data_IF_379288119656
#
_entry.id   IF_379288119656
#
_cell.length_a   1.000
_cell.length_b   1.000
_cell.length_c   1.000
_cell.angle_alpha   90.00
_cell.angle_beta   90.00
_cell.angle_gamma   90.00
#
_symmetry.space_group_name_H-M   'P 1'
#
loop_
_entity.id
_entity.type
_entity.pdbx_description
1 polymer ?
#
# COMPACT_ATOMS: atom_id res chain seq x y z
N UNK A 1 -28.24 16.24 -54.59
CA UNK A 1 -27.49 17.11 -53.62
C UNK A 1 -27.98 16.12 -51.98
N UNK A 2 -27.23 16.48 -50.94
CA UNK A 2 -27.55 15.54 -49.66
C UNK A 2 -26.59 14.33 -49.82
N UNK A 3 -25.19 14.62 -49.34
CA UNK A 3 -24.41 13.54 -48.06
C UNK A 3 -25.18 13.40 -46.90
N UNK A 4 -25.10 12.47 -46.50
CA UNK A 4 -24.49 12.18 -45.09
C UNK A 4 -23.87 10.66 -44.86
N UNK A 5 -22.58 10.84 -44.97
CA UNK A 5 -21.34 9.88 -44.09
C UNK A 5 -21.86 9.24 -42.91
N UNK A 6 -21.93 8.26 -41.79
CA UNK A 6 -21.95 8.12 -40.85
C UNK A 6 -20.76 8.56 -39.95
N UNK A 7 -21.35 8.92 -38.59
CA UNK A 7 -20.70 9.31 -38.30
C UNK A 7 -19.84 8.35 -37.20
N UNK A 8 -18.47 8.02 -37.49
CA UNK A 8 -17.66 7.45 -36.33
C UNK A 8 -17.35 8.01 -35.42
N UNK A 9 -17.50 8.45 -34.37
CA UNK A 9 -17.37 8.73 -32.94
C UNK A 9 -16.28 7.95 -32.32
N UNK A 10 -15.25 7.80 -32.58
CA UNK A 10 -14.04 6.86 -31.38
C UNK A 10 -14.27 7.04 -30.19
N UNK A 11 -15.13 5.80 -29.74
CA UNK A 11 -15.16 5.66 -28.54
C UNK A 11 -14.00 5.36 -27.62
N UNK A 12 -13.28 6.44 -26.95
CA UNK A 12 -12.11 6.26 -26.58
C UNK A 12 -11.54 4.98 -25.85
N UNK A 13 -10.95 4.39 -26.28
CA UNK A 13 -10.72 2.56 -25.81
C UNK A 13 -10.44 2.81 -24.28
N UNK A 14 -11.54 2.52 -23.68
CA UNK A 14 -10.97 1.23 -22.29
C UNK A 14 -9.99 0.97 -22.22
N UNK A 15 -8.67 1.40 -21.67
CA UNK A 15 -7.58 0.76 -21.71
C UNK A 15 -7.94 -0.71 -21.43
N UNK A 16 -7.17 -1.16 -22.64
CA UNK A 16 -7.19 -2.94 -22.01
C UNK A 16 -5.51 -2.94 -22.01
N UNK A 17 -5.80 -2.79 -20.02
CA UNK A 17 -4.68 -3.26 -19.46
C UNK A 17 -4.83 -4.96 -19.44
N UNK A 18 -3.65 -5.56 -19.91
CA UNK A 18 -4.05 -7.40 -19.94
C UNK A 18 -3.55 -7.17 -18.18
N UNK A 19 -4.39 -8.42 -18.26
CA UNK A 19 -3.31 -9.20 -16.62
C UNK A 19 -2.43 -9.67 -16.91
N UNK A 20 -1.61 -9.24 -15.45
CA UNK A 20 -0.16 -9.57 -15.33
C UNK A 20 1.34 -8.86 -15.40
N UNK A 21 0.26 -7.43 -15.18
CA UNK A 21 1.22 -6.38 -14.35
C UNK A 21 0.27 -5.92 -12.97
N UNK A 22 -0.02 -6.24 -12.10
CA UNK A 22 -0.35 -5.67 -10.95
C UNK A 22 0.74 -4.73 -10.61
N UNK A 23 0.94 -3.40 -10.35
CA UNK A 23 1.79 -2.77 -9.87
C UNK A 23 0.57 -2.50 -8.87
N UNK A 24 1.72 -3.20 -7.69
CA UNK A 24 0.19 -3.17 -6.52
C UNK A 24 0.80 -1.69 -5.85
N UNK A 25 0.38 -0.91 -5.40
CA UNK A 25 -0.10 0.39 -5.02
C UNK A 25 0.95 -0.03 -3.72
N UNK A 26 1.58 1.18 -3.09
CA UNK A 26 2.26 0.64 -2.23
C UNK A 26 1.60 0.97 -0.74
N UNK A 27 0.15 1.62 -0.83
CA UNK A 27 -0.85 1.31 0.26
C UNK A 27 -1.52 -0.37 -0.02
N UNK A 28 -1.51 -1.14 -1.31
CA UNK A 28 -1.95 -2.31 -1.06
C UNK A 28 -0.48 -3.36 -0.67
N UNK A 29 0.64 -2.66 -0.93
CA UNK A 29 1.83 -3.37 -0.64
C UNK A 29 2.20 -3.46 1.43
N UNK A 30 1.41 -2.14 2.11
CA UNK A 30 1.92 -1.95 3.02
C UNK A 30 0.58 -2.58 4.11
N UNK A 31 -0.39 -2.45 3.66
CA UNK A 31 -2.05 -3.02 3.81
C UNK A 31 -1.82 -5.07 3.81
N UNK A 32 -1.16 -5.21 2.66
CA UNK A 32 -0.33 -7.08 2.30
C UNK A 32 0.69 -7.58 3.81
N UNK A 33 2.00 -5.99 3.94
CA UNK A 33 2.52 -6.22 4.85
C UNK A 33 2.16 -6.47 6.23
N UNK A 34 1.63 -5.34 6.68
CA UNK A 34 0.98 -5.29 8.08
C UNK A 34 0.39 -6.54 8.51
N UNK A 35 -0.91 -6.72 7.70
CA UNK A 35 -1.80 -8.24 7.79
C UNK A 35 -0.68 -9.27 7.74
N UNK A 36 0.32 -9.65 7.06
CA UNK A 36 0.74 -10.83 7.46
C UNK A 36 1.35 -10.79 8.49
N UNK A 37 1.32 -12.23 9.00
CA UNK A 37 1.53 -12.85 10.35
C UNK A 37 2.82 -13.69 10.56
N UNK A 38 4.07 -13.40 9.22
CA UNK A 38 4.75 -14.38 9.40
C UNK A 38 5.72 -13.73 10.59
N UNK A 39 7.12 -14.26 10.40
CA UNK A 39 8.13 -13.88 11.54
C UNK A 39 9.28 -12.91 10.91
N UNK A 40 8.91 -12.73 9.80
CA UNK A 40 9.75 -11.83 8.82
C UNK A 40 9.38 -10.74 8.13
N UNK A 41 7.89 -10.70 8.06
CA UNK A 41 6.75 -9.43 7.95
C UNK A 41 5.70 -9.71 8.93
N UNK A 42 4.84 -8.06 8.75
CA UNK A 42 4.34 -8.25 9.63
C UNK A 42 4.11 -6.81 10.51
N UNK A 43 2.91 -6.35 10.90
CA UNK A 43 3.04 -5.72 12.22
C UNK A 43 3.66 -6.33 13.29
N UNK A 44 4.20 -7.49 13.64
CA UNK A 44 4.98 -7.89 14.79
C UNK A 44 6.42 -7.77 14.19
N UNK A 45 6.84 -8.33 13.10
CA UNK A 45 8.40 -7.56 12.94
C UNK A 45 8.85 -6.52 12.75
N UNK A 46 7.38 -5.28 12.25
CA UNK A 46 8.07 -3.94 12.62
C UNK A 46 8.06 -3.52 13.78
N UNK A 47 7.20 -4.07 14.70
CA UNK A 47 7.24 -3.71 15.91
C UNK A 47 8.41 -4.00 16.75
N UNK A 48 9.13 -5.37 16.49
CA UNK A 48 10.34 -6.04 17.13
C UNK A 48 11.61 -5.26 16.22
N UNK A 49 11.79 -4.65 14.74
CA UNK A 49 12.63 -3.74 14.09
C UNK A 49 12.47 -2.20 14.77
N UNK A 50 11.60 -1.79 15.62
CA UNK A 50 11.02 -0.37 16.46
C UNK A 50 11.96 -0.74 17.21
N UNK A 51 12.04 -1.78 18.12
CA UNK A 51 12.34 -2.01 19.44
C UNK A 51 13.79 -2.02 19.67
N UNK A 52 14.12 -2.70 18.40
CA UNK A 52 15.75 -3.08 18.34
C UNK A 52 16.40 -1.05 18.09
N UNK A 53 15.89 -0.66 17.09
CA UNK A 53 16.51 0.52 16.93
C UNK A 53 15.79 2.22 17.93
N UNK A 54 15.56 1.40 19.17
CA UNK A 54 14.30 2.10 19.64
C UNK A 54 13.65 3.39 19.56
N UNK A 55 12.87 2.93 18.14
CA UNK A 55 11.46 3.76 17.88
C UNK A 55 10.73 3.00 18.13
N UNK A 56 10.50 2.01 19.17
CA UNK A 56 9.37 1.63 19.48
C UNK A 56 8.38 2.43 20.30
N UNK A 57 8.35 3.57 20.68
CA UNK A 57 7.75 4.61 21.14
C UNK A 57 7.11 5.59 20.21
N UNK A 58 7.83 5.95 19.12
CA UNK A 58 7.28 6.42 18.23
C UNK A 58 6.37 5.65 17.00
N UNK A 59 6.13 4.09 17.17
CA UNK A 59 5.69 3.14 16.29
C UNK A 59 4.30 3.45 16.89
N UNK A 60 4.39 2.51 18.23
CA UNK A 60 3.46 2.86 19.52
C UNK A 60 2.61 4.09 19.43
N UNK A 61 3.15 5.13 19.16
CA UNK A 61 2.66 6.37 18.98
C UNK A 61 1.68 6.72 18.19
N UNK A 62 2.23 5.64 16.77
CA UNK A 62 1.46 6.13 15.56
C UNK A 62 -0.02 5.27 15.73
N UNK A 63 0.15 4.14 16.64
CA UNK A 63 -1.08 3.49 15.83
C UNK A 63 -2.11 4.04 17.68
N UNK A 64 -1.87 4.56 18.67
CA UNK A 64 -2.21 5.50 19.50
C UNK A 64 -2.68 6.63 18.95
N UNK A 65 -2.62 7.52 18.28
CA UNK A 65 -2.70 8.72 17.42
C UNK A 65 -3.75 8.54 16.62
N UNK A 66 -4.52 9.10 16.40
CA UNK A 66 -5.89 9.56 15.94
C UNK A 66 -5.65 9.65 14.31
N UNK A 67 -4.65 10.58 14.00
CA UNK A 67 -3.76 11.46 12.70
C UNK A 67 -2.08 11.58 13.07
N UNK A 68 -1.29 10.47 12.85
CA UNK A 68 -0.44 10.09 13.39
C UNK A 68 0.50 11.38 11.65
N UNK A 69 1.56 12.03 12.30
CA UNK A 69 2.17 13.16 11.68
C UNK A 69 3.13 11.97 10.80
N UNK A 70 2.92 12.60 9.24
CA UNK A 70 4.30 12.38 8.60
C UNK A 70 5.59 12.20 9.66
N UNK A 71 6.27 11.03 9.20
CA UNK A 71 7.25 10.84 10.02
C UNK A 71 9.06 10.96 9.27
N UNK A 72 10.25 11.05 9.54
CA UNK A 72 11.38 11.17 8.46
C UNK A 72 11.86 10.14 7.92
N UNK A 73 12.27 10.38 6.80
CA UNK A 73 13.10 9.40 5.38
C UNK A 73 13.78 8.41 6.26
N UNK A 74 14.74 8.98 7.60
CA UNK A 74 15.50 8.25 8.16
C UNK A 74 14.83 7.38 9.39
N UNK A 75 13.80 8.16 9.93
CA UNK A 75 12.81 7.24 10.77
C UNK A 75 12.66 5.66 10.39
N UNK A 76 12.30 5.60 8.48
CA UNK A 76 11.40 4.72 7.79
C UNK A 76 12.88 3.60 7.54
N UNK A 77 13.92 3.89 7.17
CA UNK A 77 15.39 3.48 6.57
C UNK A 77 15.82 2.84 7.92
N UNK A 78 15.15 3.09 9.24
CA UNK A 78 15.95 2.33 9.87
C UNK A 78 14.46 1.56 10.78
N UNK A 79 13.82 1.65 10.15
CA UNK A 79 12.12 0.48 10.33
C UNK A 79 12.23 -0.30 9.84
N UNK A 80 12.84 0.02 8.33
CA UNK A 80 12.73 -1.03 6.89
C UNK A 80 14.09 -1.35 6.31
N UNK A 81 14.02 -2.29 6.54
CA UNK A 81 15.59 -2.84 5.94
C UNK A 81 15.53 -2.58 4.92
N UNK A 82 16.72 -2.27 3.96
CA UNK A 82 17.31 -1.83 2.76
C UNK A 82 16.80 -2.99 1.82
N UNK A 83 16.72 -4.33 1.98
CA UNK A 83 16.10 -5.42 1.08
C UNK A 83 14.71 -5.26 0.88
N UNK A 84 14.07 -4.74 1.80
CA UNK A 84 12.68 -4.45 1.79
C UNK A 84 12.34 -3.56 0.81
N UNK A 85 13.04 -2.08 1.10
CA UNK A 85 12.75 -1.32 0.19
C UNK A 85 13.23 -1.55 -1.07
N UNK A 86 13.85 -2.59 -1.53
CA UNK A 86 14.21 -2.16 -2.89
C UNK A 86 13.09 -3.55 -3.40
N UNK A 87 12.39 -4.46 -2.62
CA UNK A 87 11.40 -5.56 -3.02
C UNK A 87 10.07 -4.66 -3.23
N UNK A 88 10.05 -3.44 -2.34
CA UNK A 88 8.66 -2.23 -2.58
C UNK A 88 9.37 -1.62 -3.87
N UNK A 89 10.17 -0.63 -4.16
CA UNK A 89 10.45 -0.37 -5.41
C UNK A 89 10.65 -1.10 -6.71
N UNK A 90 10.55 -2.54 -6.45
CA UNK A 90 10.66 -3.36 -7.44
C UNK A 90 9.06 -3.81 -8.31
N UNK A 91 8.11 -3.92 -6.86
CA UNK A 91 6.96 -4.04 -6.90
C UNK A 91 6.18 -2.64 -7.43
N UNK A 92 5.90 -1.51 -6.58
CA UNK A 92 5.55 -0.45 -7.12
C UNK A 92 5.81 0.19 -8.15
N UNK A 93 7.38 -0.19 -9.22
CA UNK A 93 7.68 0.39 -9.97
C UNK A 93 8.36 1.88 -9.97
N UNK A 94 8.57 1.97 -8.06
CA UNK A 94 8.78 3.64 -8.37
C UNK A 94 10.38 3.50 -7.64
N UNK A 95 11.11 4.47 -8.06
CA UNK A 95 12.34 4.79 -7.23
C UNK A 95 12.31 4.62 -5.99
N UNK A 96 13.53 4.50 -4.93
CA UNK A 96 13.67 4.16 -3.71
C UNK A 96 13.74 5.19 -2.91
N UNK A 97 13.94 6.30 -3.46
CA UNK A 97 14.12 7.61 -2.88
C UNK A 97 12.32 8.42 -2.46
N UNK A 98 11.74 8.18 -3.58
CA UNK A 98 10.00 8.16 -3.59
C UNK A 98 9.66 7.07 -3.21
N UNK A 99 9.62 5.83 -2.80
CA UNK A 99 9.07 4.60 -2.11
C UNK A 99 9.00 5.33 -0.57
N UNK A 100 10.64 5.88 -0.16
CA UNK A 100 10.93 6.08 1.02
C UNK A 100 9.92 7.59 1.56
N UNK A 101 10.45 8.06 0.59
CA UNK A 101 9.79 9.67 0.89
C UNK A 101 7.85 9.05 0.82
N UNK A 102 6.95 8.50 0.33
CA UNK A 102 6.02 8.13 0.42
C UNK A 102 5.73 6.74 1.28
N UNK A 103 6.47 5.90 2.16
CA UNK A 103 6.77 5.29 3.50
C UNK A 103 6.78 6.46 4.31
N UNK A 104 7.41 7.32 4.68
CA UNK A 104 7.19 8.62 5.78
C UNK A 104 5.89 8.96 5.41
N UNK A 105 5.09 9.41 4.98
CA UNK A 105 4.01 9.57 5.20
C UNK A 105 2.81 8.67 5.29
N UNK A 106 2.84 7.49 4.68
CA UNK A 106 1.57 6.69 4.56
C UNK A 106 1.98 5.35 5.49
N UNK A 107 3.02 5.08 5.41
CA UNK A 107 3.54 4.21 6.87
C UNK A 107 2.89 4.48 8.73
N UNK A 108 3.02 5.61 9.07
CA UNK A 108 2.38 6.09 10.49
C UNK A 108 1.07 5.75 10.16
N UNK A 109 0.25 6.22 8.71
CA UNK A 109 -0.88 6.00 9.24
C UNK A 109 -2.01 4.67 8.40
N UNK A 110 -0.85 3.77 8.04
CA UNK A 110 -1.21 2.33 7.88
C UNK A 110 -1.28 1.73 9.19
N UNK A 111 -0.26 1.60 9.98
CA UNK A 111 -0.31 1.16 11.35
C UNK A 111 -1.23 1.35 12.02
N UNK A 112 -1.83 3.07 12.05
CA UNK A 112 -2.94 3.38 13.14
C UNK A 112 -4.23 2.75 12.44
N UNK A 113 -4.64 2.37 10.94
CA UNK A 113 -5.33 1.80 10.85
C UNK A 113 -5.42 0.66 11.01
N UNK A 114 -4.54 -0.58 10.46
CA UNK A 114 -4.79 -1.81 11.14
C UNK A 114 -4.63 -2.11 12.88
N UNK A 115 -4.13 -0.82 13.24
CA UNK A 115 -3.95 -1.42 14.64
C UNK A 115 -5.76 -0.81 15.18
N UNK A 116 -6.68 0.15 14.79
CA UNK A 116 -7.73 0.21 14.51
C UNK A 116 -8.92 -0.79 14.49
N UNK A 117 -8.42 -1.51 13.42
CA UNK A 117 -9.12 -3.19 12.83
C UNK A 117 -9.96 -2.20 11.87
N UNK A 118 -9.81 -1.23 11.52
CA UNK A 118 -10.15 -0.10 9.90
C UNK A 118 -9.06 -0.96 8.51
N UNK A 119 -9.70 -1.76 7.93
CA UNK A 119 -8.65 -2.22 6.96
C UNK A 119 -8.98 -1.09 6.41
N UNK A 120 -7.00 -1.03 5.59
CA UNK A 120 -6.46 0.22 5.21
C UNK A 120 -6.48 0.55 3.97
N UNK A 121 -8.12 1.92 3.41
CA UNK A 121 -8.79 1.85 2.41
C UNK A 121 -8.69 3.35 2.18
N UNK A 122 -7.64 3.97 1.43
CA UNK A 122 -8.00 5.04 1.70
C UNK A 122 -8.54 5.38 0.32
N UNK A 123 -8.18 4.42 -0.97
CA UNK A 123 -8.94 4.41 -2.29
C UNK A 123 -9.77 2.87 -2.41
N UNK A 124 -10.93 3.39 -1.89
CA UNK A 124 -12.31 2.61 -2.18
C UNK A 124 -12.32 2.04 -3.63
N UNK A 125 -11.64 1.51 -4.30
CA UNK A 125 -11.99 0.60 -5.20
C UNK A 125 -12.76 -0.43 -4.58
N UNK A 126 -13.96 -0.41 -5.29
CA UNK A 126 -15.17 -1.39 -4.98
C UNK A 126 -14.70 -2.72 -5.89
N UNK A 127 -14.94 -4.05 -4.99
CA UNK A 127 -15.35 -5.14 -5.92
C UNK A 127 -14.42 -6.14 -5.88
N UNK A 128 -13.93 -6.60 -4.94
CA UNK A 128 -13.67 -8.48 -5.28
C UNK A 128 -14.51 -8.65 -4.19
N UNK A 129 -16.14 -9.15 -4.93
CA UNK A 129 -17.10 -9.94 -4.78
C UNK A 129 -15.94 -11.90 -4.89
N UNK A 130 -15.32 -11.57 -4.26
CA UNK A 130 -15.06 -13.61 -4.06
C UNK A 130 -16.14 -14.37 -3.60
N UNK A 131 -16.71 -14.65 -4.71
CA UNK A 131 -17.41 -15.97 -5.11
C UNK A 131 -17.73 -16.52 -4.04
N UNK A 132 -18.70 -17.19 -3.51
CA UNK A 132 -18.57 -18.48 -2.58
C UNK A 132 -18.79 -19.34 -3.37
N UNK A 133 -18.22 -20.21 -3.79
CA UNK A 133 -18.84 -21.59 -4.47
C UNK A 133 -18.88 -22.82 -3.58
N UNK A 134 -19.90 -22.04 -2.60
CA UNK A 134 -19.93 -23.56 -1.53
C UNK A 134 -21.69 -23.37 -1.18
N UNK A 135 -22.53 -23.23 -1.64
CA UNK A 135 -24.01 -23.44 -1.04
C UNK A 135 -24.63 -24.06 -2.01
N UNK A 136 -24.62 -25.46 -1.27
CA UNK A 136 -25.58 -26.65 -1.61
C UNK A 136 -25.91 -26.99 -2.79
#
# INVERSE_FOLDING_TARGET
MMTTHPRFGPRRGKSAVGPWHTEIGLDAWLDAFLSDTGPARGYVFLMRQAADTGLYDVVRRWSQTGHPEPTDVTTVLQLLPPDMLAEIARKTALPREEVVARLSEELPIAVRQHTVGKRFNRFGHAGCAGEDPMRR
#
